data_IF_725429949235
#
_entry.id   IF_725429949235
#
_cell.length_a   1.000
_cell.length_b   1.000
_cell.length_c   1.000
_cell.angle_alpha   90.00
_cell.angle_beta   90.00
_cell.angle_gamma   90.00
#
_symmetry.space_group_name_H-M   'P 1'
#
loop_
_entity.id
_entity.type
_entity.pdbx_description
1 polymer ?
#
# COMPACT_ATOMS: atom_id res chain seq x y z
N UNK A 1 3.51 -0.09 -10.06
CA UNK A 1 2.58 0.73 -10.95
C UNK A 1 1.27 1.44 -10.18
N UNK A 2 1.38 2.31 -10.04
CA UNK A 2 0.19 3.49 -9.49
C UNK A 2 -0.72 3.50 -10.91
N UNK A 3 -2.25 2.61 -10.93
CA UNK A 3 -2.80 2.57 -11.76
C UNK A 3 -4.06 4.01 -11.98
N UNK A 4 -4.30 4.15 -12.70
CA UNK A 4 -4.67 5.40 -12.85
C UNK A 4 -6.23 4.89 -14.10
N UNK A 5 -7.49 5.12 -13.71
CA UNK A 5 -8.76 4.76 -14.36
C UNK A 5 -8.99 3.24 -14.96
N UNK A 6 -9.85 3.09 -15.51
CA UNK A 6 -10.15 1.91 -15.19
C UNK A 6 -9.88 0.78 -16.17
N UNK A 7 -9.11 1.38 -17.04
CA UNK A 7 -8.21 0.26 -18.63
C UNK A 7 -7.00 -0.35 -17.92
N UNK A 8 -7.34 -1.53 -17.25
CA UNK A 8 -6.16 -2.16 -16.19
C UNK A 8 -5.44 -2.97 -17.37
N UNK A 9 -6.08 -3.20 -18.55
CA UNK A 9 -5.48 -4.34 -19.62
C UNK A 9 -4.51 -3.96 -19.58
N UNK A 10 -3.79 -2.69 -19.68
CA UNK A 10 -2.55 -1.78 -19.86
C UNK A 10 -1.19 -2.15 -19.12
N UNK A 11 -1.52 -2.30 -18.04
CA UNK A 11 -0.62 -3.42 -17.01
C UNK A 11 -0.36 -4.64 -16.41
N UNK A 12 -0.98 -5.22 -17.67
CA UNK A 12 -0.39 -7.19 -17.47
C UNK A 12 0.63 -6.73 -17.46
N UNK A 13 1.01 -8.10 -17.11
CA UNK A 13 2.14 -8.45 -16.58
C UNK A 13 3.10 -7.34 -15.66
N UNK A 14 2.59 -6.73 -14.80
CA UNK A 14 3.30 -6.06 -14.25
C UNK A 14 3.54 -6.67 -12.92
N UNK A 15 4.69 -6.58 -12.40
CA UNK A 15 5.20 -7.12 -11.17
C UNK A 15 4.10 -6.61 -9.60
N UNK A 16 3.79 -5.53 -9.81
CA UNK A 16 3.00 -5.22 -8.39
C UNK A 16 2.31 -3.93 -9.29
N UNK A 17 1.00 -4.18 -9.19
CA UNK A 17 -0.11 -2.56 -8.84
C UNK A 17 -0.40 -2.15 -7.35
N UNK A 18 -0.28 -0.62 -6.97
CA UNK A 18 -0.73 -0.14 -6.09
C UNK A 18 -1.66 0.84 -6.31
N UNK A 19 -2.99 0.20 -6.08
CA UNK A 19 -4.38 0.63 -6.22
C UNK A 19 -4.89 1.53 -4.99
N UNK A 20 -5.37 2.11 -4.73
CA UNK A 20 -6.21 2.89 -3.38
C UNK A 20 -7.58 1.99 -3.89
N UNK A 21 -8.63 2.20 -2.69
CA UNK A 21 -9.72 1.72 -2.40
C UNK A 21 -10.65 2.31 -3.62
N UNK A 22 -10.53 3.61 -3.61
CA UNK A 22 -10.84 4.38 -5.11
C UNK A 22 -10.81 3.64 -6.50
N UNK A 23 -9.51 3.77 -6.52
CA UNK A 23 -9.18 3.02 -7.75
C UNK A 23 -9.50 1.85 -8.46
N UNK A 24 -9.38 0.62 -7.50
CA UNK A 24 -10.09 -0.94 -7.70
C UNK A 24 -11.51 -0.64 -7.66
N UNK A 25 -12.04 0.32 -6.85
CA UNK A 25 -13.82 0.25 -7.06
C UNK A 25 -13.89 0.99 -8.70
N UNK A 26 -13.12 1.22 -9.25
CA UNK A 26 -13.65 1.81 -10.73
C UNK A 26 -13.47 0.60 -11.55
N UNK A 27 -12.76 -0.40 -11.21
CA UNK A 27 -12.99 -1.95 -11.59
C UNK A 27 -13.83 -2.73 -11.88
N UNK A 28 -14.51 -2.21 -10.08
CA UNK A 28 -15.60 -3.76 -9.75
C UNK A 28 -16.70 -3.32 -10.30
N UNK A 29 -17.35 -4.16 -10.21
CA UNK A 29 -19.27 -4.15 -10.73
C UNK A 29 -20.09 -3.59 -9.64
N UNK A 30 -19.80 -3.85 -8.39
CA UNK A 30 -20.01 -3.00 -7.22
C UNK A 30 -19.08 -2.67 -6.68
N UNK A 31 -19.24 -1.40 -5.74
CA UNK A 31 -18.06 -0.74 -4.97
C UNK A 31 -17.94 -1.87 -3.62
N UNK A 32 -16.84 -2.19 -3.58
CA UNK A 32 -16.21 -2.76 -2.35
C UNK A 32 -16.12 -1.86 -1.08
N UNK A 33 -16.75 -2.70 -0.05
CA UNK A 33 -16.55 -2.19 1.35
C UNK A 33 -14.97 -2.23 2.09
N UNK A 34 -14.55 -1.50 2.34
CA UNK A 34 -12.94 -1.56 3.08
C UNK A 34 -12.14 -2.24 3.92
N UNK A 35 -13.04 -3.90 4.12
CA UNK A 35 -12.53 -5.10 4.85
C UNK A 35 -11.73 -5.63 4.02
N UNK A 36 -10.96 -6.51 5.30
CA UNK A 36 -9.84 -7.77 4.81
C UNK A 36 -10.26 -8.39 3.63
N UNK A 37 -11.70 -8.93 3.77
CA UNK A 37 -11.84 -10.02 2.60
C UNK A 37 -12.28 -9.72 1.93
N UNK A 38 -13.03 -8.59 1.07
CA UNK A 38 -13.32 -7.71 0.16
C UNK A 38 -12.45 -7.27 -0.26
N UNK A 39 -11.26 -6.42 0.08
CA UNK A 39 -9.92 -6.13 -0.23
C UNK A 39 -9.21 -7.12 -0.77
N UNK A 40 -8.79 -8.18 0.10
CA UNK A 40 -8.57 -9.74 -0.87
C UNK A 40 -9.13 -9.99 -2.17
N UNK A 41 -10.45 -10.28 -1.75
CA UNK A 41 -11.32 -10.58 -3.43
C UNK A 41 -11.59 -9.75 -4.45
N UNK A 42 -11.40 -8.34 -4.34
CA UNK A 42 -11.12 -7.49 -5.54
C UNK A 42 -9.90 -7.69 -5.94
N UNK A 43 -8.84 -7.30 -5.05
CA UNK A 43 -7.37 -7.43 -5.17
C UNK A 43 -7.05 -8.70 -6.68
N UNK A 44 -7.51 -10.21 -5.84
CA UNK A 44 -7.62 -11.10 -6.65
C UNK A 44 -8.41 -10.79 -8.11
N UNK A 45 -9.47 -10.65 -8.29
CA UNK A 45 -9.77 -10.11 -8.88
C UNK A 45 -9.23 -9.20 -10.25
N UNK A 46 -8.72 -8.58 -9.66
CA UNK A 46 -8.00 -7.68 -10.90
C UNK A 46 -6.83 -8.71 -11.48
N UNK A 47 -6.05 -9.34 -10.42
CA UNK A 47 -4.63 -10.21 -11.11
C UNK A 47 -5.05 -11.12 -12.08
N UNK A 48 -6.45 -11.45 -11.77
CA UNK A 48 -6.85 -12.76 -12.81
C UNK A 48 -7.43 -11.99 -13.91
N UNK A 49 -7.98 -11.01 -13.50
CA UNK A 49 -8.93 -10.34 -14.88
C UNK A 49 -7.85 -9.70 -15.82
N UNK A 50 -6.59 -8.97 -15.49
CA UNK A 50 -5.82 -8.18 -16.07
C UNK A 50 -4.62 -8.51 -16.16
N UNK A 51 -3.94 -10.03 -15.82
CA UNK A 51 -2.94 -10.34 -15.96
C UNK A 51 -1.99 -9.75 -15.04
N UNK A 52 -2.11 -9.19 -13.71
CA UNK A 52 -1.42 -8.54 -12.89
C UNK A 52 -0.58 -9.60 -11.97
N UNK A 53 0.42 -9.85 -11.37
CA UNK A 53 1.23 -10.71 -10.72
C UNK A 53 0.74 -10.20 -9.22
N UNK A 54 0.82 -9.35 -8.48
CA UNK A 54 0.53 -9.01 -7.36
C UNK A 54 0.14 -7.88 -7.31
N UNK A 55 -0.56 -7.51 -6.20
CA UNK A 55 -1.41 -5.71 -5.86
C UNK A 55 -0.44 -5.64 -4.17
N UNK A 56 -0.28 -4.31 -4.48
CA UNK A 56 -0.66 -3.12 -2.96
C UNK A 56 -1.66 -2.56 -2.87
N UNK A 57 -2.24 -2.98 -1.97
CA UNK A 57 -3.88 -2.24 -2.28
C UNK A 57 -3.73 -0.48 -0.92
N UNK A 58 -3.60 0.69 -1.06
CA UNK A 58 -3.81 1.09 0.33
C UNK A 58 -5.01 1.16 0.52
N UNK A 59 -5.29 2.06 1.72
CA UNK A 59 -6.45 1.82 2.58
C UNK A 59 -6.58 3.04 3.47
N UNK A 60 -6.21 4.51 3.24
CA UNK A 60 -6.15 4.93 4.13
C UNK A 60 -6.23 4.45 5.52
N UNK A 61 -6.80 5.33 6.45
CA UNK A 61 -6.62 4.95 7.53
C UNK A 61 -6.88 3.53 8.33
N UNK A 62 -7.30 2.79 7.26
CA UNK A 62 -6.57 1.10 7.71
C UNK A 62 -5.47 0.42 7.39
N UNK A 63 -4.74 1.31 6.64
CA UNK A 63 -2.51 0.59 6.42
C UNK A 63 -3.02 0.47 4.71
N UNK A 64 -2.17 -0.60 5.31
CA UNK A 64 -2.40 -1.47 3.28
C UNK A 64 -2.70 -2.76 3.44
N UNK A 65 -2.92 -3.15 2.11
CA UNK A 65 -3.09 -4.72 2.12
C UNK A 65 -1.79 -5.12 0.81
N UNK A 66 -1.03 -6.32 1.16
CA UNK A 66 -0.36 -6.82 0.18
C UNK A 66 -1.23 -8.44 0.22
N UNK A 67 -0.87 -8.20 -1.50
CA UNK A 67 -1.55 -9.77 -1.72
C UNK A 67 -0.42 -10.04 -3.14
N UNK A 68 0.69 -11.37 -2.79
CA UNK A 68 1.30 -11.59 -3.42
C UNK A 68 1.63 -13.07 -3.34
N UNK A 69 1.03 -13.36 -4.64
CA UNK A 69 1.06 -14.42 -5.10
C UNK A 69 -0.39 -15.38 -4.10
N UNK A 70 0.00 -16.76 -3.51
CA UNK A 70 -0.76 -17.19 -2.00
C UNK A 70 -0.94 -16.22 -0.87
N UNK A 71 0.58 -15.19 -0.71
CA UNK A 71 0.77 -14.85 0.10
C UNK A 71 -0.56 -13.55 0.83
N UNK A 72 -0.93 -13.15 1.77
CA UNK A 72 -1.48 -12.01 2.10
C UNK A 72 -1.28 -11.49 3.46
N UNK A 73 -1.33 -9.93 3.55
CA UNK A 73 -0.86 -9.16 4.86
C UNK A 73 -1.13 -8.26 4.74
N UNK A 74 -2.12 -7.93 5.59
CA UNK A 74 -3.00 -6.73 6.09
C UNK A 74 -1.97 -5.99 7.49
N UNK A 75 -1.82 -5.00 6.70
CA UNK A 75 -0.57 -3.78 7.75
C UNK A 75 -1.64 -3.05 7.97
N UNK A 76 -1.84 -3.18 9.31
CA UNK A 76 -2.89 -1.48 9.89
C UNK A 76 -1.82 -0.71 10.33
N UNK A 77 -2.21 0.89 9.85
CA UNK A 77 -1.76 2.04 10.07
C UNK A 77 -1.88 2.82 11.61
N UNK A 78 -0.80 2.98 12.23
CA UNK A 78 -0.84 3.33 13.56
C UNK A 78 -0.99 4.82 13.35
N UNK A 79 -0.91 5.77 12.53
CA UNK A 79 -1.92 6.92 12.76
C UNK A 79 -2.70 7.83 13.25
N UNK A 80 -2.74 8.12 14.02
CA UNK A 80 -3.88 8.35 15.27
C UNK A 80 -4.88 9.49 14.42
N UNK A 81 -4.14 10.66 13.61
CA UNK A 81 -5.46 11.42 12.65
C UNK A 81 -4.51 11.48 11.31
N UNK A 82 -5.52 11.19 10.61
CA UNK A 82 -5.37 11.46 9.15
C UNK A 82 -5.86 13.00 9.15
N UNK A 83 -5.26 13.56 8.47
CA UNK A 83 -5.31 15.32 8.13
C UNK A 83 -5.27 15.51 6.83
N UNK A 84 -4.30 14.67 6.09
CA UNK A 84 -3.97 14.86 4.69
C UNK A 84 -3.74 13.63 4.44
N UNK A 85 -4.10 13.03 3.22
CA UNK A 85 -3.76 11.66 2.50
C UNK A 85 -2.96 12.02 1.17
N UNK A 86 -2.61 13.56 0.93
CA UNK A 86 -2.19 13.84 -0.22
C UNK A 86 -0.74 13.26 0.13
N UNK A 87 0.18 12.84 -1.12
CA UNK A 87 1.29 11.95 -1.16
C UNK A 87 1.57 10.70 -0.06
N UNK A 88 0.58 10.13 0.04
CA UNK A 88 1.01 8.94 1.47
C UNK A 88 1.20 7.52 -0.30
N UNK A 89 0.21 7.51 -0.99
CA UNK A 89 0.51 6.83 -2.10
C UNK A 89 1.78 6.82 -3.08
N UNK A 90 2.00 8.00 -3.11
CA UNK A 90 3.50 7.89 -3.88
C UNK A 90 4.38 7.57 -2.64
N UNK A 91 3.98 7.96 -1.57
CA UNK A 91 5.25 7.11 -0.46
C UNK A 91 5.44 5.92 -0.76
N UNK A 92 4.21 5.36 -0.94
CA UNK A 92 4.24 3.65 -0.47
C UNK A 92 4.80 3.38 -1.47
N UNK A 93 4.28 3.77 -2.82
CA UNK A 93 5.68 3.34 -3.74
C UNK A 93 6.76 3.09 -3.99
N UNK A 94 7.28 4.72 -3.81
CA UNK A 94 8.69 4.86 -3.52
C UNK A 94 9.19 4.13 -2.72
N UNK A 95 8.88 3.76 -1.46
CA UNK A 95 9.63 3.12 -0.23
C UNK A 95 9.04 1.65 -0.69
N UNK A 96 8.20 1.06 -0.88
CA UNK A 96 7.46 -0.21 -1.75
C UNK A 96 9.13 -0.70 -2.68
N UNK A 97 9.17 0.27 -3.74
CA UNK A 97 10.01 0.15 -4.85
C UNK A 97 11.65 -0.03 -4.34
N UNK A 98 11.92 0.45 -3.31
CA UNK A 98 13.35 0.41 -3.03
C UNK A 98 13.39 -0.23 -1.91
N UNK A 99 12.60 -0.69 -1.15
CA UNK A 99 12.53 -1.90 -0.03
C UNK A 99 12.87 -3.22 -1.19
N UNK A 100 12.36 -3.64 -1.89
CA UNK A 100 12.28 -4.57 -3.06
C UNK A 100 13.50 -4.79 -4.11
N UNK A 101 14.11 -3.42 -4.70
CA UNK A 101 15.47 -3.15 -4.87
C UNK A 101 16.71 -3.23 -3.90
N UNK A 102 16.15 -3.04 -2.61
CA UNK A 102 16.98 -3.33 -1.60
C UNK A 102 17.35 -4.83 -1.28
N UNK A 103 16.50 -6.01 -1.61
CA UNK A 103 16.52 -7.39 -1.27
C UNK A 103 15.48 -7.74 -0.62
N UNK A 104 14.89 -6.89 0.08
CA UNK A 104 13.28 -6.89 1.55
C UNK A 104 12.53 -7.76 0.35
N UNK A 105 12.05 -8.76 1.16
CA UNK A 105 10.86 -9.87 1.01
C UNK A 105 9.81 -8.37 0.99
N UNK A 106 8.72 -9.07 0.35
CA UNK A 106 7.45 -8.19 -0.40
C UNK A 106 6.62 -7.75 1.14
N UNK A 107 6.69 -8.37 1.98
CA UNK A 107 6.24 -8.22 3.21
C UNK A 107 6.93 -7.50 3.92
N UNK A 108 8.12 -7.29 4.01
CA UNK A 108 8.87 -6.71 4.74
C UNK A 108 9.16 -4.87 4.04
N UNK A 109 8.96 -4.88 3.08
CA UNK A 109 8.86 -4.00 1.71
C UNK A 109 7.58 -2.94 2.21
N UNK A 110 6.35 -4.06 2.35
CA UNK A 110 5.04 -3.65 2.44
C UNK A 110 5.24 -2.64 3.88
N UNK A 111 5.70 -3.32 4.68
CA UNK A 111 5.48 -3.02 6.19
C UNK A 111 6.17 -1.76 6.32
N UNK A 112 7.30 -1.43 5.81
CA UNK A 112 8.27 -0.21 5.81
C UNK A 112 7.54 0.81 4.90
N UNK A 113 6.63 0.60 3.65
CA UNK A 113 6.32 1.37 3.15
C UNK A 113 5.02 2.00 3.68
N UNK A 114 4.51 1.53 4.54
CA UNK A 114 2.92 1.56 5.41
C UNK A 114 3.71 2.36 6.64
N UNK A 115 4.76 2.33 7.21
CA UNK A 115 5.16 3.05 8.53
C UNK A 115 5.73 4.58 7.35
N UNK A 116 6.06 4.66 6.49
CA UNK A 116 7.11 5.51 5.77
C UNK A 116 5.49 6.46 5.84
N UNK A 117 4.55 5.85 4.88
CA UNK A 117 3.14 6.52 4.90
C UNK A 117 2.56 6.91 6.03
N UNK A 118 2.56 6.76 7.12
CA UNK A 118 2.15 7.12 8.50
C UNK A 118 2.68 8.52 8.96
N UNK A 119 4.30 8.60 8.40
CA UNK A 119 5.27 9.61 8.76
C UNK A 119 4.82 10.51 7.92
N UNK A 120 4.21 10.46 6.79
CA UNK A 120 3.57 11.75 5.54
C UNK A 120 2.33 12.20 6.33
N UNK A 121 1.40 11.15 6.40
CA UNK A 121 -0.12 11.77 6.96
C UNK A 121 0.26 12.17 8.10
N UNK A 122 1.01 12.22 9.30
CA UNK A 122 1.02 12.84 10.45
C UNK A 122 1.86 14.71 9.81
N UNK A 123 2.42 14.93 9.05
CA UNK A 123 2.41 16.20 8.30
C UNK A 123 1.67 17.20 8.03
N UNK A 124 1.60 18.30 7.94
CA UNK A 124 0.16 19.11 7.02
C UNK A 124 1.33 18.83 5.35
N UNK A 125 0.36 18.48 4.56
CA UNK A 125 0.83 18.86 3.41
C UNK A 125 1.75 17.52 2.59
N UNK A 126 2.29 17.79 1.31
CA UNK A 126 3.26 16.82 0.89
C UNK A 126 4.86 16.57 1.81
N UNK A 127 5.32 15.63 1.94
CA UNK A 127 6.16 15.70 2.61
C UNK A 127 7.11 14.67 2.20
N UNK A 128 8.72 14.73 2.11
CA UNK A 128 9.48 13.83 2.04
C UNK A 128 10.15 13.05 3.09
N UNK A 129 9.91 12.03 3.42
CA UNK A 129 10.36 11.42 4.94
C UNK A 129 11.64 10.83 4.50
N UNK A 130 12.45 11.27 5.61
CA UNK A 130 13.87 11.04 5.67
C UNK A 130 14.28 9.72 6.04
N UNK A 131 15.43 9.51 5.96
CA UNK A 131 15.97 8.21 6.56
C UNK A 131 15.55 8.33 8.10
N UNK A 132 16.34 9.09 8.47
CA UNK A 132 16.34 9.36 10.25
C UNK A 132 15.02 9.01 10.65
N UNK A 133 14.15 9.86 10.04
CA UNK A 133 12.63 9.95 10.22
C UNK A 133 12.03 8.59 10.86
N UNK A 134 11.94 7.52 9.43
CA UNK A 134 12.10 6.20 9.51
C UNK A 134 12.74 5.41 9.99
N UNK A 135 13.81 5.61 10.11
CA UNK A 135 14.42 4.97 11.34
C UNK A 135 13.73 4.92 12.71
N UNK A 136 13.97 6.40 13.59
CA UNK A 136 13.09 6.92 14.38
C UNK A 136 11.91 6.10 14.72
N UNK A 137 10.98 6.17 14.02
CA UNK A 137 9.48 5.48 14.08
C UNK A 137 9.76 3.84 13.98
N UNK A 138 10.46 3.45 13.25
CA UNK A 138 11.02 1.71 13.68
C UNK A 138 11.42 1.57 15.00
N UNK A 139 12.57 2.42 15.67
CA UNK A 139 12.64 1.73 17.00
C UNK A 139 11.83 1.87 18.26
N UNK A 140 11.17 3.46 17.85
CA UNK A 140 9.70 3.11 18.79
C UNK A 140 9.02 1.75 18.64
N UNK A 141 8.81 1.25 17.71
CA UNK A 141 7.77 0.34 17.82
C UNK A 141 8.53 -0.64 18.30
N UNK A 142 10.07 -0.93 17.61
CA UNK A 142 10.72 -2.16 18.59
C UNK A 142 10.56 -2.03 19.90
N UNK A 143 10.71 -0.90 20.35
CA UNK A 143 10.22 -0.69 21.86
C UNK A 143 9.17 -1.05 22.60
N UNK A 144 8.25 -0.67 21.88
CA UNK A 144 6.74 -1.00 22.44
C UNK A 144 6.25 -2.87 22.09
N UNK A 145 7.47 -3.38 21.79
CA UNK A 145 6.90 -5.05 21.40
C UNK A 145 7.96 -5.92 22.31
N UNK A 146 8.63 -4.85 23.06
CA UNK A 146 10.05 -5.85 24.10
C UNK A 146 8.90 -5.66 25.28
#
# INVERSE_FOLDING_TARGET
VDPKGAQWLKYKDADYLTPNIKEINEIMLEPIANKDFEVEKAARYAMRKFGIRNVVLTRSAKGLSLIHGEEVAHIPTKAQEVFDVSGAGDTVIAVFGLGLAGGLKPADAAYLANVAASVVVSKLGTYAVSREELLQVLDHQEGANG
#
